data_IF_128537816939
#
_entry.id   IF_128537816939
#
_cell.length_a   1.000
_cell.length_b   1.000
_cell.length_c   1.000
_cell.angle_alpha   90.00
_cell.angle_beta   90.00
_cell.angle_gamma   90.00
#
_symmetry.space_group_name_H-M   'P 1'
#
loop_
_entity.id
_entity.type
_entity.pdbx_description
1 polymer ?
#
# COMPACT_ATOMS: atom_id res chain seq x y z
N UNK A 1 -5.90 -81.45 28.20
CA UNK A 1 -6.68 -80.18 28.44
C UNK A 1 -7.06 -79.52 27.01
N UNK A 2 -8.38 -79.79 26.17
CA UNK A 2 -8.44 -79.27 25.31
C UNK A 2 -9.65 -78.10 25.65
N UNK A 3 -8.90 -77.22 25.00
CA UNK A 3 -9.68 -75.40 24.87
C UNK A 3 -10.99 -75.89 23.65
N UNK A 4 -11.65 -76.20 24.13
CA UNK A 4 -12.84 -75.58 23.33
C UNK A 4 -13.07 -74.09 22.38
N UNK A 5 -12.55 -73.92 21.49
CA UNK A 5 -13.11 -72.79 20.69
C UNK A 5 -14.59 -72.72 20.59
N UNK A 6 -15.38 -71.26 21.30
CA UNK A 6 -15.98 -71.06 21.62
C UNK A 6 -16.34 -70.44 19.73
N UNK A 7 -17.30 -71.19 18.95
CA UNK A 7 -17.56 -70.46 17.80
C UNK A 7 -18.95 -69.27 18.01
N UNK A 8 -18.43 -68.45 18.48
CA UNK A 8 -19.81 -67.26 18.69
C UNK A 8 -20.40 -67.43 16.95
N UNK A 9 -21.27 -67.44 17.03
CA UNK A 9 -22.14 -67.43 15.64
C UNK A 9 -22.65 -66.38 15.69
N UNK A 10 -22.55 -64.84 15.03
CA UNK A 10 -22.83 -63.62 15.12
C UNK A 10 -24.72 -63.59 14.58
N UNK A 11 -25.41 -63.19 15.71
CA UNK A 11 -26.73 -63.32 15.37
C UNK A 11 -27.05 -62.50 14.09
N UNK A 12 -27.94 -62.97 13.13
CA UNK A 12 -28.04 -62.50 12.09
C UNK A 12 -28.89 -60.85 11.72
N UNK A 13 -29.44 -60.76 13.28
CA UNK A 13 -30.38 -59.62 13.48
C UNK A 13 -29.19 -58.94 13.92
N UNK A 14 -28.48 -59.46 15.29
CA UNK A 14 -27.50 -58.42 15.37
C UNK A 14 -26.27 -57.76 14.13
N UNK A 15 -26.05 -58.59 13.16
CA UNK A 15 -25.39 -58.16 12.22
C UNK A 15 -25.96 -56.89 10.83
N UNK A 16 -27.27 -57.06 11.22
CA UNK A 16 -28.12 -56.51 10.60
C UNK A 16 -28.13 -54.98 10.98
N UNK A 17 -28.31 -54.77 12.54
CA UNK A 17 -28.74 -53.79 13.59
C UNK A 17 -27.27 -53.10 13.37
N UNK A 18 -26.08 -53.73 12.88
CA UNK A 18 -24.61 -53.13 12.79
C UNK A 18 -24.34 -52.49 11.53
N UNK A 19 -24.76 -53.06 10.63
CA UNK A 19 -24.82 -52.49 9.43
C UNK A 19 -25.91 -51.16 8.96
N UNK A 20 -27.09 -51.07 9.55
CA UNK A 20 -27.73 -50.01 9.79
C UNK A 20 -27.29 -49.16 10.99
N UNK A 21 -26.34 -49.30 11.76
CA UNK A 21 -26.19 -48.26 12.44
C UNK A 21 -24.58 -47.88 11.68
N UNK A 22 -24.33 -48.14 10.89
CA UNK A 22 -23.01 -47.77 10.05
C UNK A 22 -23.27 -46.94 8.95
N UNK A 23 -24.53 -47.41 8.36
CA UNK A 23 -25.37 -46.40 7.40
C UNK A 23 -25.51 -45.13 7.65
N UNK A 24 -26.35 -45.30 9.20
CA UNK A 24 -27.06 -44.02 9.65
C UNK A 24 -25.60 -43.34 10.12
N UNK A 25 -24.40 -43.78 10.52
CA UNK A 25 -23.29 -42.56 10.71
C UNK A 25 -22.58 -42.51 9.36
N UNK A 26 -22.69 -43.34 8.54
CA UNK A 26 -22.06 -43.10 7.34
C UNK A 26 -23.18 -41.25 6.63
N UNK A 27 -24.10 -41.71 6.70
CA UNK A 27 -25.50 -40.73 6.11
C UNK A 27 -25.04 -39.57 7.19
N UNK A 28 -24.74 -39.66 8.22
CA UNK A 28 -24.98 -38.41 9.28
C UNK A 28 -23.74 -37.58 8.96
N UNK A 29 -22.93 -38.47 8.57
CA UNK A 29 -21.18 -37.69 8.72
C UNK A 29 -21.22 -37.28 7.28
N UNK A 30 -21.89 -37.80 6.08
CA UNK A 30 -22.47 -37.22 4.65
C UNK A 30 -22.81 -36.30 4.84
N UNK A 31 -24.13 -35.77 5.48
CA UNK A 31 -24.67 -34.52 5.89
C UNK A 31 -23.97 -33.40 6.51
N UNK A 32 -23.28 -34.10 7.65
CA UNK A 32 -22.78 -33.24 8.56
C UNK A 32 -21.52 -32.43 7.22
N UNK A 33 -20.53 -33.16 6.62
CA UNK A 33 -19.74 -32.96 5.44
C UNK A 33 -20.16 -31.73 4.31
N UNK A 34 -21.65 -32.38 3.97
CA UNK A 34 -22.58 -31.20 2.94
C UNK A 34 -22.91 -30.29 3.58
N UNK A 35 -23.39 -30.28 4.95
CA UNK A 35 -23.30 -28.91 5.43
C UNK A 35 -22.95 -28.10 6.34
N UNK A 36 -21.61 -28.64 6.58
CA UNK A 36 -20.02 -28.03 6.47
C UNK A 36 -20.13 -27.19 5.01
N UNK A 37 -20.49 -25.75 4.86
CA UNK A 37 -20.85 -25.07 3.73
C UNK A 37 -19.53 -24.47 3.54
N UNK A 38 -18.65 -25.34 2.65
CA UNK A 38 -17.48 -24.88 1.99
C UNK A 38 -17.03 -23.77 1.72
N UNK A 39 -17.63 -22.49 2.41
CA UNK A 39 -17.94 -20.99 1.84
C UNK A 39 -16.27 -20.59 1.09
N UNK A 40 -16.75 -20.63 -0.17
CA UNK A 40 -15.42 -20.53 -1.25
C UNK A 40 -14.88 -19.40 -0.90
N UNK A 41 -13.46 -19.17 -0.65
CA UNK A 41 -12.39 -18.19 -0.31
C UNK A 41 -12.91 -17.21 -1.25
N UNK A 42 -13.08 -16.14 -0.74
CA UNK A 42 -13.40 -14.76 -1.35
C UNK A 42 -11.85 -14.32 -2.32
N UNK A 43 -11.93 -14.02 -3.24
CA UNK A 43 -10.24 -13.44 -3.77
C UNK A 43 -10.40 -12.14 -3.50
N UNK A 44 -8.96 -11.17 -3.14
CA UNK A 44 -9.21 -9.84 -3.46
C UNK A 44 -7.73 -9.81 -4.13
N UNK A 45 -7.51 -8.43 -4.88
CA UNK A 45 -6.25 -8.05 -5.31
C UNK A 45 -5.83 -7.01 -3.91
N UNK A 46 -4.31 -7.10 -4.37
CA UNK A 46 -4.19 -5.45 -3.84
C UNK A 46 -2.68 -5.71 -4.81
N UNK A 47 -2.58 -3.95 -5.03
CA UNK A 47 -1.19 -3.65 -5.95
C UNK A 47 -0.45 -2.11 -5.11
N UNK A 48 0.44 -2.25 -4.86
CA UNK A 48 0.83 -0.82 -3.81
C UNK A 48 2.17 0.11 -4.69
N UNK A 49 2.23 0.89 -5.19
CA UNK A 49 3.27 1.42 -6.04
C UNK A 49 4.40 0.54 -5.67
N UNK A 50 5.11 0.42 -5.00
CA UNK A 50 6.03 -0.27 -4.67
C UNK A 50 5.86 -1.17 -3.57
N UNK A 51 6.69 -2.36 -3.38
CA UNK A 51 7.11 -2.93 -1.90
C UNK A 51 8.42 -2.24 -1.27
N UNK A 52 9.27 -1.31 -1.78
CA UNK A 52 10.13 -1.05 -1.58
C UNK A 52 10.55 0.15 -0.19
N UNK A 53 9.34 0.44 0.06
CA UNK A 53 9.17 1.44 1.13
C UNK A 53 8.17 0.22 2.20
N UNK A 54 8.93 0.71 3.38
CA UNK A 54 8.13 -0.33 4.28
C UNK A 54 6.66 0.22 4.93
N UNK A 55 6.53 0.94 4.92
CA UNK A 55 4.96 1.26 4.83
C UNK A 55 3.98 0.10 3.81
N UNK A 56 3.95 -0.26 2.96
CA UNK A 56 3.49 -1.03 2.01
C UNK A 56 3.24 -2.26 2.26
N UNK A 57 4.67 -2.64 2.81
CA UNK A 57 4.43 -4.25 3.53
C UNK A 57 3.61 -4.42 4.66
N UNK A 58 3.92 -3.23 5.43
CA UNK A 58 3.12 -3.76 6.72
C UNK A 58 1.53 -3.21 6.55
N UNK A 59 1.29 -2.50 5.88
CA UNK A 59 -0.39 -2.34 5.23
C UNK A 59 -0.76 -3.03 4.87
N UNK A 60 0.04 -3.79 3.52
CA UNK A 60 -0.15 -5.16 3.08
C UNK A 60 -0.36 -6.55 4.10
N UNK A 61 0.38 -6.39 4.75
CA UNK A 61 0.34 -7.43 6.22
C UNK A 61 -1.00 -7.58 7.02
N UNK A 62 -1.39 -6.04 7.76
CA UNK A 62 -2.37 -5.85 8.43
C UNK A 62 -3.61 -5.89 7.63
N UNK A 63 -3.81 -6.11 6.26
CA UNK A 63 -5.07 -6.32 5.42
C UNK A 63 -4.85 -7.89 5.01
N UNK A 64 -3.70 -8.66 5.12
CA UNK A 64 -3.45 -10.47 4.85
C UNK A 64 -3.82 -11.00 5.86
N UNK A 65 -3.39 -10.41 7.46
CA UNK A 65 -3.81 -10.74 8.54
C UNK A 65 -5.89 -10.76 8.87
N UNK A 66 -6.05 -9.90 8.57
CA UNK A 66 -7.75 -9.68 8.21
C UNK A 66 -8.48 -10.21 7.22
N UNK A 67 -8.18 -10.44 6.24
CA UNK A 67 -8.40 -11.69 5.34
C UNK A 67 -8.13 -13.53 5.34
N UNK A 68 -7.33 -13.25 5.80
CA UNK A 68 -6.94 -14.91 6.24
C UNK A 68 -7.64 -15.01 7.57
N UNK A 69 -7.72 -14.46 8.53
CA UNK A 69 -8.40 -14.79 9.52
C UNK A 69 -9.85 -14.93 9.34
N UNK A 70 -10.51 -14.92 7.96
CA UNK A 70 -11.89 -14.99 7.32
C UNK A 70 -11.87 -16.23 6.27
N UNK A 71 -10.38 -16.88 6.42
CA UNK A 71 -10.60 -18.06 5.37
C UNK A 71 -10.56 -17.21 3.65
N UNK A 72 -10.13 -15.84 3.62
CA UNK A 72 -10.48 -15.26 2.27
C UNK A 72 -8.81 -15.43 1.73
N UNK A 73 -8.70 -14.80 0.76
CA UNK A 73 -7.06 -14.73 -0.27
C UNK A 73 -7.05 -12.88 -0.58
N UNK A 74 -5.83 -12.90 -0.03
CA UNK A 74 -5.08 -11.66 -0.49
C UNK A 74 -3.80 -12.07 -1.62
N UNK A 75 -4.39 -11.65 -2.66
CA UNK A 75 -3.01 -11.98 -4.06
C UNK A 75 -2.71 -10.39 -4.55
N UNK A 76 -1.50 -10.10 -3.16
CA UNK A 76 -0.55 -8.72 -3.70
C UNK A 76 0.34 -9.23 -4.60
N UNK A 77 0.87 -7.66 -4.67
CA UNK A 77 1.29 -7.41 -6.30
C UNK A 77 2.32 -6.37 -6.08
N UNK A 78 3.52 -6.05 -6.77
CA UNK A 78 4.76 -5.14 -6.62
C UNK A 78 4.69 -4.97 -7.81
N UNK A 79 4.11 -3.61 -8.50
CA UNK A 79 4.44 -3.27 -9.62
C UNK A 79 5.73 -2.69 -9.69
N UNK A 80 6.71 -1.78 -8.72
CA UNK A 80 8.10 -1.80 -8.33
C UNK A 80 7.87 -0.01 -9.18
N UNK A 81 6.92 0.99 -9.07
CA UNK A 81 7.02 1.78 -10.26
C UNK A 81 6.17 1.67 -11.12
N UNK A 82 6.51 0.88 -11.69
CA UNK A 82 6.12 0.60 -13.23
C UNK A 82 4.47 0.48 -13.05
N UNK A 83 4.03 1.58 -14.52
CA UNK A 83 2.60 1.56 -14.38
C UNK A 83 1.64 0.78 -15.28
N UNK A 84 3.05 0.66 -15.94
CA UNK A 84 2.08 -0.76 -16.73
C UNK A 84 2.09 -2.07 -16.47
N UNK A 85 3.11 -2.77 -15.42
CA UNK A 85 2.92 -3.37 -14.71
C UNK A 85 1.39 -3.68 -13.75
N UNK A 86 1.40 -2.13 -13.14
CA UNK A 86 0.10 -2.21 -12.52
C UNK A 86 -1.09 -2.25 -13.46
N UNK A 87 -1.33 -1.96 -14.61
CA UNK A 87 -2.12 -2.17 -14.95
C UNK A 87 -2.37 -4.01 -15.54
N UNK A 88 -1.61 -4.28 -15.39
CA UNK A 88 -1.21 -6.13 -16.12
C UNK A 88 -1.95 -6.20 -14.86
N UNK A 89 -1.11 -5.97 -14.23
CA UNK A 89 -1.88 -6.80 -12.35
C UNK A 89 -3.33 -6.47 -12.10
N UNK A 90 -4.05 -5.26 -12.64
CA UNK A 90 -5.77 -5.32 -12.76
C UNK A 90 -6.12 -6.32 -13.39
N UNK A 91 -5.16 -6.02 -14.59
CA UNK A 91 -5.93 -7.13 -15.73
C UNK A 91 -6.05 -9.02 -15.33
N UNK A 92 -5.22 -8.90 -14.54
CA UNK A 92 -4.76 -10.31 -14.06
C UNK A 92 -6.02 -10.34 -12.94
N UNK A 93 -6.24 -9.53 -11.50
CA UNK A 93 -7.48 -9.59 -11.02
C UNK A 93 -9.03 -9.59 -11.78
N UNK A 94 -9.19 -9.62 -12.50
CA UNK A 94 -10.15 -9.43 -13.38
C UNK A 94 -10.19 -10.49 -13.97
N UNK A 95 -9.60 -11.30 -14.47
CA UNK A 95 -9.42 -12.89 -15.02
C UNK A 95 -9.49 -13.55 -13.92
N UNK A 96 -8.57 -13.52 -12.89
CA UNK A 96 -8.95 -13.95 -11.23
C UNK A 96 -10.19 -14.19 -11.05
N UNK A 97 -11.06 -13.64 -11.23
CA UNK A 97 -12.56 -13.18 -10.14
C UNK A 97 -12.43 -12.56 -9.26
N UNK A 98 -11.38 -11.59 -8.84
CA UNK A 98 -11.15 -10.83 -7.41
C UNK A 98 -12.81 -10.01 -7.54
N UNK A 99 -12.97 -10.05 -5.75
CA UNK A 99 -14.16 -9.79 -5.66
C UNK A 99 -14.12 -8.13 -5.11
N UNK A 100 -12.53 -7.64 -5.02
CA UNK A 100 -12.44 -6.33 -4.58
C UNK A 100 -10.70 -6.16 -5.08
N UNK A 101 -10.09 -5.04 -5.20
CA UNK A 101 -9.07 -4.69 -5.56
C UNK A 101 -8.91 -3.07 -4.79
N UNK A 102 -7.45 -3.52 -4.06
CA UNK A 102 -6.96 -2.54 -2.87
C UNK A 102 -6.03 -1.74 -3.76
N UNK A 103 -5.68 -0.45 -4.37
CA UNK A 103 -5.06 0.52 -5.04
C UNK A 103 -4.41 1.40 -4.21
N UNK A 104 -3.02 1.20 -4.36
CA UNK A 104 -1.94 2.38 -4.42
C UNK A 104 -1.72 2.97 -5.42
N UNK A 105 -2.13 3.65 -5.96
CA UNK A 105 -1.86 3.97 -7.81
C UNK A 105 0.16 4.21 -7.50
N UNK A 106 0.36 3.78 -8.67
CA UNK A 106 1.98 4.00 -9.44
C UNK A 106 2.05 5.86 -9.93
N UNK A 107 0.80 6.12 -10.40
CA UNK A 107 0.37 7.22 -10.61
C UNK A 107 -1.08 7.70 -11.05
N UNK A 108 -1.40 8.63 -9.92
CA UNK A 108 -2.76 8.73 -9.97
C UNK A 108 -3.49 9.76 -10.53
N UNK A 109 -2.34 10.09 -11.76
CA UNK A 109 -3.06 11.15 -13.06
C UNK A 109 -3.34 10.31 -14.81
N UNK A 110 -3.47 9.03 -14.43
CA UNK A 110 -2.69 8.26 -15.03
C UNK A 110 -4.16 7.83 -15.72
N UNK A 111 -4.27 8.26 -17.12
CA UNK A 111 -6.15 7.96 -17.81
C UNK A 111 -5.79 6.49 -18.44
N UNK A 112 -4.83 6.00 -18.73
CA UNK A 112 -4.31 4.43 -18.65
C UNK A 112 -5.13 3.49 -17.73
N UNK A 113 -4.14 3.93 -15.97
CA UNK A 113 -5.11 3.59 -15.39
C UNK A 113 -6.34 3.58 -15.00
N UNK A 114 -7.19 4.76 -14.82
CA UNK A 114 -8.41 4.58 -15.04
C UNK A 114 -8.88 3.69 -15.97
N UNK A 115 -8.91 3.63 -16.89
CA UNK A 115 -8.95 2.78 -18.28
C UNK A 115 -9.27 1.44 -16.99
N UNK A 116 -8.34 0.99 -16.80
CA UNK A 116 -8.68 -0.45 -16.51
C UNK A 116 -8.72 -0.82 -15.33
N UNK A 117 -9.36 0.98 -14.00
CA UNK A 117 -10.40 0.53 -13.03
C UNK A 117 -11.46 0.80 -13.73
N UNK A 118 -12.08 1.16 -15.21
CA UNK A 118 -13.44 1.04 -15.53
C UNK A 118 -13.67 -0.12 -15.86
N UNK A 119 -12.73 -1.25 -16.40
CA UNK A 119 -12.81 -2.28 -16.70
C UNK A 119 -13.59 -3.35 -15.58
N UNK A 120 -12.38 -3.31 -14.52
CA UNK A 120 -12.48 -3.82 -13.57
C UNK A 120 -14.13 -3.71 -12.55
N UNK A 121 -14.10 -2.01 -12.92
CA UNK A 121 -15.85 -2.03 -12.21
C UNK A 121 -16.76 -2.64 -12.93
N UNK A 122 -16.74 -2.70 -14.60
CA UNK A 122 -18.02 -3.33 -15.35
C UNK A 122 -17.80 -5.07 -14.97
N UNK A 123 -16.69 -5.32 -14.46
CA UNK A 123 -16.61 -6.59 -13.78
C UNK A 123 -16.99 -7.18 -12.84
N UNK A 124 -17.27 -5.93 -11.78
CA UNK A 124 -18.35 -6.16 -10.77
C UNK A 124 -17.74 -6.29 -9.61
N UNK A 125 -15.99 -5.69 -9.82
CA UNK A 125 -15.07 -5.80 -8.61
C UNK A 125 -15.38 -4.43 -8.05
N UNK A 126 -15.16 -4.37 -6.44
CA UNK A 126 -15.08 -3.20 -6.14
C UNK A 126 -13.66 -2.69 -5.90
N UNK A 127 -13.40 -1.54 -5.99
CA UNK A 127 -12.12 -0.84 -6.27
C UNK A 127 -12.40 0.06 -4.87
N UNK A 128 -10.46 0.18 -4.50
CA UNK A 128 -10.52 0.84 -2.97
C UNK A 128 -9.27 1.34 -3.03
N UNK A 129 -8.67 3.00 -3.12
CA UNK A 129 -7.45 3.28 -3.10
C UNK A 129 -7.33 3.49 -1.72
N UNK A 130 -6.11 3.51 -1.66
CA UNK A 130 -5.50 3.41 -0.13
C UNK A 130 -4.10 4.30 -0.26
N UNK A 131 -3.52 5.48 0.65
CA UNK A 131 -2.43 6.18 0.72
C UNK A 131 -2.34 7.27 -0.51
N UNK A 132 -3.06 7.29 -1.67
CA UNK A 132 -2.29 8.09 -2.44
C UNK A 132 -3.80 7.94 -3.22
N UNK A 133 -4.47 9.09 -3.81
CA UNK A 133 -5.58 9.26 -4.05
C UNK A 133 -4.93 9.01 -6.03
N UNK A 134 -6.53 8.84 -6.95
CA UNK A 134 -6.34 8.52 -8.56
C UNK A 134 -7.10 9.72 -8.41
N UNK A 135 -6.79 10.83 -9.73
CA UNK A 135 -7.18 11.89 -9.67
C UNK A 135 -8.51 11.70 -10.89
N UNK A 136 -9.82 12.39 -10.90
CA UNK A 136 -10.61 12.42 -11.78
C UNK A 136 -11.59 10.67 -12.30
N UNK A 137 -11.39 9.94 -11.23
CA UNK A 137 -12.22 8.30 -11.45
C UNK A 137 -13.26 8.36 -10.50
N UNK A 138 -14.38 7.93 -11.65
CA UNK A 138 -15.70 7.70 -11.33
C UNK A 138 -16.11 6.15 -10.81
N UNK A 139 -15.31 5.65 -10.82
CA UNK A 139 -14.89 3.91 -10.77
C UNK A 139 -14.49 3.47 -9.74
N UNK A 140 -13.86 4.57 -8.73
CA UNK A 140 -13.60 4.31 -7.49
C UNK A 140 -15.07 4.08 -5.86
N UNK A 141 -15.06 3.04 -5.37
CA UNK A 141 -15.71 2.79 -4.65
C UNK A 141 -15.53 3.51 -2.87
N UNK A 142 -14.21 3.52 -2.83
CA UNK A 142 -13.32 3.99 -1.34
C UNK A 142 -12.41 4.88 -1.78
N UNK A 143 -12.24 6.02 -1.20
CA UNK A 143 -10.54 6.34 -0.81
C UNK A 143 -10.45 6.62 0.81
N UNK A 144 -9.03 6.02 0.85
CA UNK A 144 -8.54 6.05 2.39
C UNK A 144 -7.72 6.44 2.44
N UNK A 145 -7.21 7.64 2.81
CA UNK A 145 -6.17 8.47 2.66
C UNK A 145 -5.79 9.67 4.00
N UNK A 146 -4.86 10.19 3.88
CA UNK A 146 -4.47 11.12 4.92
C UNK A 146 -4.67 12.94 4.47
N UNK A 147 -4.98 13.41 5.40
CA UNK A 147 -5.10 15.25 5.06
C UNK A 147 -3.79 15.21 4.24
N UNK A 148 -3.43 15.27 3.36
CA UNK A 148 -1.90 15.39 2.97
C UNK A 148 -1.30 16.92 2.74
N UNK A 149 -2.72 17.75 1.99
CA UNK A 149 -2.17 18.96 2.12
C UNK A 149 -2.42 19.74 3.68
N UNK A 150 -2.86 19.30 4.60
CA UNK A 150 -2.63 20.00 5.72
C UNK A 150 -1.55 19.38 6.45
N UNK A 151 -1.12 18.03 6.42
CA UNK A 151 0.58 17.62 6.98
C UNK A 151 1.30 18.46 6.14
N UNK A 152 1.38 18.45 5.36
CA UNK A 152 2.17 19.95 4.80
C UNK A 152 2.11 21.35 5.33
N UNK A 153 1.09 21.92 5.53
CA UNK A 153 0.61 23.18 6.18
C UNK A 153 1.18 22.86 7.68
N UNK A 154 1.55 21.93 8.46
CA UNK A 154 2.36 21.51 9.26
C UNK A 154 3.60 21.63 9.71
N UNK A 155 4.14 21.03 8.62
CA UNK A 155 5.70 21.12 8.48
C UNK A 155 5.97 22.19 8.28
N UNK A 156 5.36 23.42 7.34
CA UNK A 156 5.41 24.66 7.25
C UNK A 156 5.42 25.89 8.26
N UNK A 157 4.41 25.22 8.97
CA UNK A 157 3.72 25.89 10.39
C UNK A 157 4.94 25.81 11.31
N UNK A 158 5.65 24.60 11.59
CA UNK A 158 6.53 24.27 12.10
C UNK A 158 7.83 25.07 11.94
N UNK A 159 8.29 25.23 10.61
CA UNK A 159 9.42 25.61 9.98
C UNK A 159 9.56 27.26 10.22
N UNK A 160 8.40 27.75 9.86
CA UNK A 160 8.28 29.36 10.31
C UNK A 160 8.41 29.65 11.90
N UNK A 161 7.80 28.98 12.79
CA UNK A 161 8.23 28.92 14.05
C UNK A 161 9.63 29.04 14.67
N UNK A 162 10.49 28.52 14.09
CA UNK A 162 11.72 28.29 14.61
C UNK A 162 12.36 29.33 13.58
N UNK A 163 12.14 29.79 12.35
CA UNK A 163 12.90 30.12 11.16
C UNK A 163 12.02 31.70 10.54
N UNK A 164 13.19 32.54 10.32
CA UNK A 164 12.52 34.02 9.70
C UNK A 164 12.85 33.54 7.89
N UNK A 165 13.78 32.72 7.69
CA UNK A 165 14.53 32.69 6.73
C UNK A 165 15.02 31.58 5.91
N UNK A 166 15.44 31.09 4.65
CA UNK A 166 15.97 29.78 4.28
C UNK A 166 16.22 29.65 2.93
N UNK A 167 16.92 28.83 2.46
CA UNK A 167 16.86 28.05 0.78
C UNK A 167 16.54 26.72 1.31
N UNK A 168 15.29 26.56 0.26
CA UNK A 168 14.53 24.95 0.39
C UNK A 168 15.15 24.19 -0.42
N UNK A 169 15.27 23.25 -0.61
CA UNK A 169 15.34 22.07 -1.59
C UNK A 169 14.32 21.41 -0.87
N UNK A 170 13.23 20.91 -2.42
CA UNK A 170 12.31 19.96 -2.27
C UNK A 170 12.55 18.36 -3.16
N UNK A 171 11.94 17.31 -2.26
CA UNK A 171 12.18 16.18 -2.56
C UNK A 171 10.68 15.91 -2.95
N UNK A 172 10.22 15.51 -3.94
CA UNK A 172 9.06 15.22 -4.55
C UNK A 172 8.35 13.88 -5.14
N UNK A 173 7.62 13.44 -5.55
CA UNK A 173 6.88 12.70 -6.06
C UNK A 173 5.85 12.80 -7.22
N UNK A 174 5.83 13.49 -8.19
CA UNK A 174 5.19 14.13 -9.03
C UNK A 174 3.91 13.31 -9.78
N UNK A 175 4.05 11.60 -9.28
CA UNK A 175 2.83 11.03 -9.91
C UNK A 175 1.83 10.34 -8.48
N UNK A 176 2.29 10.51 -7.73
CA UNK A 176 1.91 10.17 -6.70
C UNK A 176 0.58 11.61 -5.99
N UNK A 177 -0.72 11.55 -6.05
CA UNK A 177 -1.24 12.91 -5.42
C UNK A 177 -0.70 13.31 -4.16
N UNK A 178 -0.58 11.97 -2.68
CA UNK A 178 -0.36 12.32 -1.43
C UNK A 178 0.98 13.26 -1.69
N UNK A 179 2.04 12.82 -2.36
CA UNK A 179 2.98 13.58 -2.26
C UNK A 179 3.27 14.96 -3.02
N UNK A 180 1.92 15.15 -3.90
CA UNK A 180 2.27 16.38 -4.33
C UNK A 180 1.29 17.67 -3.59
N UNK A 181 0.40 17.05 -2.90
CA UNK A 181 -0.34 17.42 -1.56
C UNK A 181 0.70 18.34 -0.60
N UNK A 182 1.24 17.33 0.25
CA UNK A 182 2.61 17.76 0.96
C UNK A 182 2.82 18.60 0.65
N UNK A 183 3.99 18.54 -0.34
CA UNK A 183 4.69 19.54 -1.17
C UNK A 183 4.04 20.92 -1.11
N UNK A 184 2.47 21.01 -1.80
CA UNK A 184 1.91 22.12 -2.27
C UNK A 184 1.47 23.15 -0.58
N UNK A 185 0.98 21.79 0.36
CA UNK A 185 0.87 22.45 1.86
C UNK A 185 2.11 23.32 2.07
N UNK A 186 2.56 22.68 2.23
CA UNK A 186 3.76 23.05 2.49
C UNK A 186 4.67 24.35 1.82
N UNK A 187 4.17 24.78 0.43
CA UNK A 187 4.83 26.06 -0.31
C UNK A 187 4.16 27.00 -0.06
N UNK A 188 2.34 26.68 -0.38
CA UNK A 188 1.21 27.66 -0.12
C UNK A 188 1.46 28.07 1.49
N UNK A 189 1.70 27.59 2.10
CA UNK A 189 1.92 28.08 3.70
C UNK A 189 3.10 28.92 3.88
N UNK A 190 4.08 28.56 3.22
CA UNK A 190 5.34 29.47 3.44
C UNK A 190 5.12 30.84 2.74
N UNK A 191 4.25 30.37 1.42
CA UNK A 191 3.79 31.80 0.72
C UNK A 191 3.27 32.91 1.03
N UNK A 192 1.95 32.66 2.00
CA UNK A 192 1.07 32.68 2.78
C UNK A 192 1.70 34.11 4.40
N UNK A 193 2.75 32.96 4.42
CA UNK A 193 3.85 33.82 5.81
C UNK A 193 4.54 34.94 5.44
N UNK A 194 4.05 36.17 6.69
CA UNK A 194 5.14 36.82 6.43
C UNK A 194 6.36 37.38 6.56
N UNK A 195 7.07 36.08 6.56
CA UNK A 195 8.54 35.88 6.26
C UNK A 195 8.41 35.31 4.67
N UNK A 196 7.31 35.03 3.59
CA UNK A 196 7.64 34.84 2.24
C UNK A 196 8.29 34.94 1.20
N UNK A 197 9.20 36.52 2.10
CA UNK A 197 10.44 36.75 0.54
C UNK A 197 11.24 36.48 1.46
N UNK A 198 12.06 35.63 2.50
CA UNK A 198 12.76 35.46 3.17
C UNK A 198 13.14 34.35 2.59
N UNK A 199 12.14 33.40 2.44
CA UNK A 199 12.42 31.77 2.01
C UNK A 199 12.46 31.53 0.51
N UNK A 200 13.30 31.14 0.04
CA UNK A 200 13.98 30.84 -1.26
C UNK A 200 13.89 29.24 -1.58
N UNK A 201 12.75 28.63 -2.72
CA UNK A 201 12.78 27.75 -2.95
C UNK A 201 14.12 27.28 -3.99
N UNK A 202 15.15 26.66 -4.10
CA UNK A 202 16.40 26.77 -4.72
C UNK A 202 16.62 25.68 -5.47
N UNK A 203 15.71 24.89 -5.33
CA UNK A 203 15.80 23.41 -6.09
C UNK A 203 14.36 22.67 -5.63
N UNK A 204 14.09 21.48 -7.10
CA UNK A 204 12.51 20.32 -6.51
C UNK A 204 13.52 19.31 -7.35
N UNK A 205 13.62 17.99 -6.54
CA UNK A 205 14.15 16.79 -7.14
C UNK A 205 12.81 15.83 -6.87
N UNK A 206 12.74 15.19 -7.95
CA UNK A 206 11.73 13.99 -8.18
C UNK A 206 12.51 12.92 -7.55
N UNK A 207 12.01 12.76 -6.57
CA UNK A 207 12.89 11.39 -5.80
C UNK A 207 12.07 10.24 -5.83
N UNK A 208 10.66 10.44 -6.30
CA UNK A 208 9.97 9.04 -6.23
C UNK A 208 9.35 8.44 -4.87
N UNK A 209 9.77 9.52 -3.88
CA UNK A 209 10.06 8.91 -2.72
C UNK A 209 10.78 7.60 -2.30
N UNK A 210 11.61 7.56 -2.76
CA UNK A 210 12.63 6.44 -2.62
C UNK A 210 13.95 7.39 -2.32
N UNK A 211 14.66 6.45 -1.02
CA UNK A 211 16.06 6.73 -0.56
C UNK A 211 17.07 6.89 -1.92
N UNK A 212 17.25 5.84 -2.69
CA UNK A 212 18.02 5.56 -3.79
C UNK A 212 17.86 6.36 -4.63
N UNK A 213 17.17 6.83 -5.15
CA UNK A 213 17.31 8.09 -5.72
C UNK A 213 17.45 9.39 -5.15
N UNK A 214 16.62 9.09 -3.97
CA UNK A 214 17.32 11.13 -3.23
C UNK A 214 19.07 10.71 -3.13
N UNK A 215 19.39 10.02 -2.51
CA UNK A 215 20.77 10.42 -2.27
C UNK A 215 21.55 10.67 -3.56
N UNK A 216 21.66 9.97 -4.79
CA UNK A 216 22.76 10.74 -5.89
C UNK A 216 22.03 12.02 -6.46
N UNK A 217 20.86 12.18 -6.58
CA UNK A 217 20.39 13.49 -6.54
C UNK A 217 20.52 14.82 -5.45
N UNK A 218 20.77 14.20 -4.05
CA UNK A 218 20.70 15.47 -3.67
C UNK A 218 22.17 15.79 -3.35
N UNK A 219 23.23 14.57 -3.37
CA UNK A 219 24.38 14.41 -3.77
C UNK A 219 25.37 15.50 -5.09
N UNK A 220 24.52 15.23 -5.88
CA UNK A 220 24.86 15.61 -7.41
C UNK A 220 24.08 17.19 -7.22
N UNK A 221 23.18 17.61 -6.57
CA UNK A 221 22.84 18.95 -6.21
C UNK A 221 23.96 19.92 -5.36
N UNK A 222 24.55 19.01 -4.25
CA UNK A 222 25.76 19.97 -3.88
C UNK A 222 26.90 19.91 -4.47
N UNK A 223 26.95 18.68 -5.22
CA UNK A 223 27.96 19.05 -6.51
C UNK A 223 28.11 20.29 -6.98
N UNK A 224 26.90 20.38 -7.31
CA UNK A 224 26.54 21.76 -8.84
C UNK A 224 26.58 22.90 -7.89
N UNK A 225 27.32 23.30 -6.29
CA UNK A 225 27.49 24.11 -5.74
C UNK A 225 25.92 24.96 -5.20
N UNK A 226 24.76 24.25 -5.69
CA UNK A 226 23.30 24.56 -4.93
C UNK A 226 23.26 24.53 -3.00
N UNK A 227 23.66 25.86 -2.34
CA UNK A 227 23.31 25.76 -1.04
C UNK A 227 21.97 25.96 -0.81
N UNK A 228 21.69 25.49 0.22
CA UNK A 228 20.46 25.08 1.15
C UNK A 228 20.86 24.75 2.35
N UNK A 229 19.66 24.70 3.51
CA UNK A 229 19.58 24.57 4.36
C UNK A 229 18.59 23.99 5.46
N UNK A 230 17.75 24.13 4.28
CA UNK A 230 16.19 23.15 4.33
C UNK A 230 15.88 22.08 3.27
N UNK A 231 15.44 21.04 4.26
CA UNK A 231 14.84 19.93 3.04
C UNK A 231 13.16 20.09 3.33
N UNK A 232 12.78 20.02 2.77
CA UNK A 232 11.04 19.69 3.00
C UNK A 232 10.81 18.45 1.65
N UNK A 233 10.91 17.36 2.80
CA UNK A 233 10.16 15.57 1.67
C UNK A 233 9.39 15.46 1.96
N UNK A 234 8.87 14.57 0.71
CA UNK A 234 7.36 14.24 0.29
C UNK A 234 7.08 13.25 1.79
N UNK A 235 8.23 12.14 1.78
CA UNK A 235 7.85 10.84 3.10
C UNK A 235 9.58 10.98 3.45
N UNK A 236 9.66 10.17 4.32
CA UNK A 236 10.39 9.69 5.34
C UNK A 236 11.66 9.19 4.48
N UNK A 237 11.28 7.77 3.63
CA UNK A 237 12.15 7.33 2.74
C UNK A 237 12.93 8.40 1.60
N UNK A 238 12.53 9.67 1.23
CA UNK A 238 13.44 10.43 0.45
C UNK A 238 14.17 11.17 1.21
N UNK A 239 13.46 11.53 2.60
CA UNK A 239 14.66 12.37 3.88
C UNK A 239 15.85 11.85 4.24
N UNK A 240 15.77 10.20 4.49
CA UNK A 240 16.67 9.33 4.72
C UNK A 240 17.83 9.30 3.98
N UNK A 241 17.24 9.62 2.33
CA UNK A 241 18.22 9.20 1.11
C UNK A 241 18.91 10.68 0.79
N UNK A 242 18.40 11.86 1.18
CA UNK A 242 19.02 13.25 1.60
C UNK A 242 19.82 13.35 2.97
N UNK A 243 19.41 12.63 4.00
CA UNK A 243 20.45 12.52 4.99
C UNK A 243 21.63 12.03 5.05
N UNK A 244 21.74 10.58 4.41
CA UNK A 244 22.76 9.85 3.32
C UNK A 244 23.60 10.89 2.36
N UNK A 245 23.05 11.99 2.06
CA UNK A 245 23.63 12.34 1.05
C UNK A 245 24.53 13.40 1.83
N UNK A 246 23.92 14.71 2.35
CA UNK A 246 24.41 15.33 3.76
C UNK A 246 26.09 14.76 4.19
N UNK A 247 25.64 13.35 5.26
CA UNK A 247 26.61 12.94 5.48
C UNK A 247 28.12 12.43 4.70
N UNK A 248 27.64 11.83 3.39
CA UNK A 248 28.99 11.59 2.39
C UNK A 248 29.57 12.53 1.99
N UNK A 249 28.61 13.75 1.80
CA UNK A 249 29.29 15.01 0.97
C UNK A 249 29.83 16.03 2.35
N UNK A 250 29.77 15.45 3.29
CA UNK A 250 30.52 16.38 4.52
C UNK A 250 29.80 17.75 4.44
N UNK A 251 28.38 17.87 4.19
CA UNK A 251 27.89 18.88 3.66
C UNK A 251 27.88 19.79 5.07
N UNK A 252 28.55 20.94 4.95
CA UNK A 252 29.38 22.25 5.32
C UNK A 252 28.18 22.92 6.41
N UNK A 253 27.07 23.02 6.33
CA UNK A 253 25.66 23.76 6.53
C UNK A 253 24.91 23.00 7.70
N UNK A 254 24.47 23.02 8.81
CA UNK A 254 23.22 22.52 9.24
C UNK A 254 22.06 22.92 8.58
N UNK A 255 21.24 21.94 7.91
CA UNK A 255 20.22 21.08 7.69
C UNK A 255 19.31 20.99 8.12
N UNK A 256 17.82 21.58 7.96
CA UNK A 256 16.74 21.13 8.98
C UNK A 256 16.15 20.58 7.95
N UNK A 257 15.52 19.19 8.44
CA UNK A 257 15.29 18.01 7.26
C UNK A 257 13.66 17.82 7.99
N UNK A 258 12.69 17.91 7.03
CA UNK A 258 11.02 17.76 7.39
C UNK A 258 10.63 17.03 6.03
N UNK A 259 9.67 15.85 6.77
CA UNK A 259 9.25 14.86 6.54
C UNK A 259 7.70 14.32 7.17
N UNK A 260 7.27 13.72 5.54
CA UNK A 260 5.53 13.17 6.25
C UNK A 260 5.78 12.06 6.44
N UNK A 261 4.99 10.86 7.27
CA UNK A 261 4.62 9.75 6.79
C UNK A 261 4.23 9.22 8.38
#
# INVERSE_FOLDING_TARGET
MIMKKKHYTLNKYLFIELLATIALIVLTLFFYFFHIGHRTPIKIGATYMTMNNEFYPILNEQIANKINNKNDLLLSRDPALNQRKQIEEIHSFIQKGVKAIIINPVNGKSSQLNKALKEAKEAGIKIIVVDSPIKNSKYIDCTIESDNYHAGQLDAKYLLSQRKHGKILLLEHKSAISGVERIKGFTDTIHKSKYAKNFKIVKRLNTYGQSETSLPLVTKTIKEGTSFNIIMSLNDRAAIGALAALDSTKYPHRVFVYSVD
#
